data_IF_848116115699
#
_entry.id   IF_848116115699
#
_cell.length_a   1.000
_cell.length_b   1.000
_cell.length_c   1.000
_cell.angle_alpha   90.00
_cell.angle_beta   90.00
_cell.angle_gamma   90.00
#
_symmetry.space_group_name_H-M   'P 1'
#
loop_
_entity.id
_entity.type
_entity.pdbx_description
1 polymer ?
#
# COMPACT_ATOMS: atom_id res chain seq x y z
N UNK A 1 0.01 3.81 3.38
CA UNK A 1 -0.70 4.59 4.52
C UNK A 1 -1.54 5.45 4.75
N UNK A 2 -2.91 5.57 3.54
CA UNK A 2 -4.23 5.94 3.31
C UNK A 2 -5.00 5.11 4.49
N UNK A 3 -4.70 3.55 4.90
CA UNK A 3 -5.55 2.74 6.10
C UNK A 3 -5.06 3.05 7.65
N UNK A 4 -3.43 3.53 7.66
CA UNK A 4 -3.10 3.82 8.48
C UNK A 4 -3.32 5.14 9.33
N UNK A 5 -3.61 6.09 8.43
CA UNK A 5 -3.68 7.46 8.56
C UNK A 5 -5.83 7.56 8.40
N UNK A 6 -5.95 7.05 7.96
CA UNK A 6 -7.77 7.56 7.71
C UNK A 6 -8.45 6.57 8.27
N UNK A 7 -7.93 5.03 8.15
CA UNK A 7 -8.77 3.76 8.16
C UNK A 7 -8.57 3.24 9.30
N UNK A 8 -7.58 3.43 10.69
CA UNK A 8 -6.80 2.94 11.71
C UNK A 8 -6.99 2.03 11.45
N UNK A 9 -6.50 1.48 10.21
CA UNK A 9 -6.06 0.13 9.77
C UNK A 9 -4.54 -0.24 8.93
N UNK A 10 -4.14 -1.53 9.37
CA UNK A 10 -2.45 -1.99 8.96
C UNK A 10 -3.01 -3.10 7.97
N UNK A 11 -2.99 -2.72 6.79
CA UNK A 11 -3.63 -4.09 5.56
C UNK A 11 -2.87 -3.19 4.71
N UNK A 12 -2.36 -4.54 3.84
CA UNK A 12 -1.68 -3.90 2.13
C UNK A 12 -2.21 -5.21 1.24
N UNK A 13 -2.36 -5.11 -0.09
CA UNK A 13 -2.91 -5.82 -1.11
C UNK A 13 -1.27 -6.67 -1.33
N UNK A 14 -1.38 -7.91 -1.24
CA UNK A 14 -0.38 -8.92 -1.50
C UNK A 14 -0.07 -8.92 -2.99
N UNK A 15 1.65 -9.20 -3.27
CA UNK A 15 1.16 -9.05 -4.58
C UNK A 15 0.67 -10.19 -5.82
N UNK A 16 0.13 -11.52 -5.14
CA UNK A 16 -0.55 -12.76 -5.52
C UNK A 16 -1.95 -12.48 -5.12
N UNK A 17 -2.59 -12.47 -5.39
CA UNK A 17 -4.18 -13.12 -4.98
C UNK A 17 -5.65 -13.50 -5.47
N UNK A 18 -6.38 -14.02 -5.41
CA UNK A 18 -7.51 -15.11 -5.65
C UNK A 18 -8.47 -13.88 -6.07
N UNK A 19 -9.46 -13.58 -7.30
CA UNK A 19 -10.24 -12.57 -6.93
C UNK A 19 -11.53 -13.66 -6.02
N UNK A 20 -12.37 -12.32 -5.72
CA UNK A 20 -13.54 -12.93 -4.73
C UNK A 20 -14.44 -12.91 -5.38
N UNK A 21 -14.54 -12.52 -6.46
CA UNK A 21 -15.73 -12.28 -7.50
C UNK A 21 -15.84 -13.20 -8.23
N UNK A 22 -15.08 -13.71 -8.89
CA UNK A 22 -14.52 -14.58 -10.16
C UNK A 22 -13.38 -15.47 -9.62
N UNK A 23 -14.60 -17.05 -9.68
CA UNK A 23 -13.95 -17.90 -9.97
C UNK A 23 -12.53 -18.26 -10.51
N UNK A 24 -11.47 -18.97 -10.36
CA UNK A 24 -10.38 -19.21 -11.37
C UNK A 24 -9.79 -17.93 -12.05
N UNK A 25 -9.93 -16.38 -11.43
CA UNK A 25 -9.40 -15.33 -12.12
C UNK A 25 -8.13 -15.54 -10.36
N UNK A 26 -6.84 -14.89 -10.79
CA UNK A 26 -6.36 -14.33 -10.30
C UNK A 26 -5.53 -13.01 -10.90
N UNK A 27 -5.62 -12.25 -9.66
CA UNK A 27 -4.83 -10.93 -9.57
C UNK A 27 -3.07 -10.70 -9.20
N UNK A 28 -2.52 -10.56 -10.12
CA UNK A 28 -0.89 -10.16 -10.42
C UNK A 28 -0.39 -9.23 -10.34
N UNK A 29 0.56 -8.53 -9.84
CA UNK A 29 1.45 -7.14 -9.49
C UNK A 29 2.69 -7.51 -10.00
N UNK A 30 2.74 -7.59 -11.01
CA UNK A 30 4.00 -7.44 -11.33
C UNK A 30 5.28 -6.57 -11.11
N UNK A 31 4.92 -5.41 -10.94
CA UNK A 31 6.21 -4.03 -10.47
C UNK A 31 5.73 -3.90 -9.24
N UNK A 32 5.30 -4.62 -8.29
CA UNK A 32 5.59 -4.92 -7.18
C UNK A 32 6.40 -3.54 -6.11
N UNK A 33 7.75 -4.34 -7.11
CA UNK A 33 9.41 -3.92 -5.77
C UNK A 33 9.48 -2.54 -7.02
N UNK A 34 9.19 -1.86 -7.91
CA UNK A 34 9.01 -1.37 -8.59
C UNK A 34 9.07 0.31 -8.28
N UNK A 35 9.82 1.06 -8.19
CA UNK A 35 8.87 2.21 -7.38
C UNK A 35 8.94 3.02 -8.84
N UNK A 36 7.41 4.37 -8.45
CA UNK A 36 7.08 4.95 -9.52
C UNK A 36 8.13 5.28 -10.24
N UNK A 37 8.79 6.38 -9.90
CA UNK A 37 10.20 6.94 -10.71
C UNK A 37 10.79 6.56 -11.87
N UNK A 38 11.15 4.92 -11.71
CA UNK A 38 11.36 4.05 -12.30
C UNK A 38 10.41 3.88 -13.69
N UNK A 39 8.98 3.70 -13.45
CA UNK A 39 7.74 3.74 -14.77
C UNK A 39 7.69 4.52 -15.23
N UNK A 40 7.79 5.77 -14.79
CA UNK A 40 7.91 7.19 -15.22
C UNK A 40 9.25 7.52 -16.28
N UNK A 41 10.24 6.97 -16.14
CA UNK A 41 11.26 6.83 -16.55
C UNK A 41 11.32 5.88 -17.29
N UNK A 42 10.82 4.85 -17.35
CA UNK A 42 10.90 3.91 -18.62
C UNK A 42 9.67 4.33 -19.40
N UNK A 43 8.57 4.33 -19.15
CA UNK A 43 7.60 5.22 -20.35
C UNK A 43 8.14 6.32 -20.62
N UNK A 44 8.81 7.14 -20.39
CA UNK A 44 9.30 8.24 -21.50
C UNK A 44 10.22 7.84 -22.58
N UNK A 45 11.40 7.33 -22.25
CA UNK A 45 12.26 6.50 -22.62
C UNK A 45 11.75 5.20 -23.71
N UNK A 46 10.97 4.96 -23.51
CA UNK A 46 10.15 3.98 -24.48
C UNK A 46 9.50 4.98 -25.73
N UNK A 47 8.86 5.59 -25.01
CA UNK A 47 8.25 6.14 -26.22
C UNK A 47 6.84 6.15 -26.09
N UNK A 48 6.17 5.64 -24.94
CA UNK A 48 5.19 5.52 -24.24
C UNK A 48 4.44 6.71 -24.03
N UNK A 49 3.01 6.79 -24.39
CA UNK A 49 2.53 8.25 -23.96
C UNK A 49 0.82 7.75 -23.15
N UNK A 50 1.16 7.42 -22.23
CA UNK A 50 -0.09 7.09 -21.49
C UNK A 50 -1.08 8.35 -21.13
N UNK A 51 -2.37 7.73 -21.75
CA UNK A 51 -3.59 8.39 -21.86
C UNK A 51 -3.89 9.17 -20.19
N UNK A 52 -3.89 10.03 -20.25
CA UNK A 52 -4.51 10.79 -19.15
C UNK A 52 -6.14 10.83 -18.92
N UNK A 53 -6.70 9.98 -17.81
CA UNK A 53 -7.83 9.37 -18.05
C UNK A 53 -8.93 10.29 -17.88
N UNK A 54 -10.14 10.18 -19.17
CA UNK A 54 -10.42 11.28 -19.71
C UNK A 54 -11.79 11.80 -17.96
N UNK A 55 -11.22 11.99 -17.01
CA UNK A 55 -12.17 12.47 -15.80
C UNK A 55 -11.44 13.64 -15.37
N UNK A 56 -12.08 14.32 -15.21
CA UNK A 56 -11.87 15.96 -14.33
C UNK A 56 -11.43 15.97 -13.59
N UNK A 57 -11.79 14.52 -12.82
CA UNK A 57 -10.90 14.41 -11.39
C UNK A 57 -9.71 13.92 -10.78
N UNK A 58 -9.36 13.04 -12.21
CA UNK A 58 -8.09 12.72 -12.62
C UNK A 58 -7.07 14.06 -12.82
N UNK A 59 -7.84 15.07 -13.96
CA UNK A 59 -7.21 15.71 -14.47
C UNK A 59 -6.72 16.67 -13.54
N UNK A 60 -7.83 17.49 -12.72
CA UNK A 60 -7.74 18.20 -12.13
C UNK A 60 -6.99 18.11 -10.69
N UNK A 61 -6.80 17.03 -10.68
CA UNK A 61 -5.68 16.72 -9.32
C UNK A 61 -6.42 17.33 -7.77
N UNK A 62 -7.66 17.43 -7.89
CA UNK A 62 -8.37 18.22 -6.90
C UNK A 62 -9.18 17.19 -5.82
N UNK A 63 -8.85 17.01 -4.87
CA UNK A 63 -9.46 15.99 -3.91
C UNK A 63 -9.18 14.96 -3.86
N UNK A 64 -8.17 14.48 -4.08
CA UNK A 64 -7.71 12.51 -3.98
C UNK A 64 -6.47 12.68 -3.08
N UNK A 65 -7.07 11.99 -1.47
CA UNK A 65 -6.02 11.73 -0.43
C UNK A 65 -5.21 10.90 -0.83
N UNK A 66 -5.07 10.16 -1.81
CA UNK A 66 -3.98 9.50 -2.98
C UNK A 66 -2.67 10.48 -2.64
N UNK A 67 -2.87 11.74 -3.55
CA UNK A 67 -1.96 13.08 -4.07
C UNK A 67 -1.49 13.14 -2.50
N UNK A 68 -1.93 14.13 -1.56
CA UNK A 68 -1.91 14.34 -0.04
C UNK A 68 -0.73 13.29 0.66
N UNK A 69 -0.96 12.14 0.44
CA UNK A 69 -0.16 10.98 1.46
C UNK A 69 0.84 10.66 0.59
N UNK A 70 0.76 11.05 -1.16
CA UNK A 70 2.48 11.21 -1.90
C UNK A 70 3.19 12.14 -1.30
N UNK A 71 2.63 13.21 -1.14
CA UNK A 71 3.45 14.30 -1.05
C UNK A 71 3.74 14.73 0.35
N UNK A 72 3.13 13.87 1.51
CA UNK A 72 3.84 13.65 2.69
C UNK A 72 4.45 13.03 2.92
N UNK A 73 4.52 11.78 2.14
CA UNK A 73 5.89 10.73 2.18
C UNK A 73 7.15 11.31 1.28
N UNK A 74 7.08 12.08 0.24
CA UNK A 74 8.09 12.64 -0.06
C UNK A 74 8.65 13.69 0.23
N UNK A 75 7.84 14.81 1.76
CA UNK A 75 7.95 15.55 2.76
C UNK A 75 8.77 15.05 3.38
N UNK A 76 8.75 13.64 4.06
CA UNK A 76 9.16 12.84 4.65
C UNK A 76 10.22 12.62 4.59
N UNK A 77 10.95 12.06 2.89
CA UNK A 77 11.86 11.70 2.62
C UNK A 77 13.23 12.55 2.81
N UNK A 78 12.88 14.54 2.72
CA UNK A 78 13.60 14.79 2.97
C UNK A 78 14.43 14.65 4.17
N UNK A 79 13.99 14.84 4.90
CA UNK A 79 14.42 14.31 6.43
C UNK A 79 15.03 12.56 6.85
N UNK A 80 14.00 11.84 5.77
CA UNK A 80 14.73 10.19 6.06
C UNK A 80 14.58 9.56 4.58
N UNK A 81 15.60 9.70 4.02
CA UNK A 81 15.77 9.27 2.71
C UNK A 81 15.20 7.75 2.57
N UNK A 82 15.00 6.82 2.97
CA UNK A 82 14.51 5.57 3.48
C UNK A 82 13.43 5.22 4.05
N UNK A 83 12.79 6.34 4.41
CA UNK A 83 11.32 6.48 5.07
C UNK A 83 10.41 5.28 3.66
N UNK A 84 10.15 5.40 2.78
CA UNK A 84 9.05 4.75 1.90
C UNK A 84 9.60 3.37 1.84
N UNK A 85 11.16 2.88 1.71
CA UNK A 85 10.90 2.21 1.69
C UNK A 85 11.28 1.13 3.03
N UNK A 86 11.31 1.62 4.19
CA UNK A 86 10.89 1.56 5.79
C UNK A 86 9.66 1.13 6.01
N UNK A 87 8.22 1.80 5.68
CA UNK A 87 6.88 1.32 5.13
C UNK A 87 6.29 0.35 4.40
N UNK A 88 7.41 0.17 3.38
CA UNK A 88 7.02 -0.82 2.60
C UNK A 88 7.42 -1.87 3.17
N UNK A 89 8.52 -2.04 3.88
CA UNK A 89 9.39 -3.50 4.34
C UNK A 89 8.70 -3.51 5.87
N UNK A 90 8.09 -2.93 6.37
CA UNK A 90 6.87 -2.55 7.56
C UNK A 90 5.85 -3.64 7.59
N UNK A 91 5.24 -4.22 6.02
CA UNK A 91 4.49 -4.99 5.78
C UNK A 91 4.45 -6.69 5.89
N UNK A 92 6.03 -6.66 5.76
CA UNK A 92 6.81 -8.00 5.91
C UNK A 92 7.10 -8.00 7.44
N UNK A 93 7.74 -6.85 8.10
CA UNK A 93 8.22 -7.28 9.89
C UNK A 93 7.02 -6.56 10.50
N UNK A 94 6.32 -7.85 10.77
CA UNK A 94 5.21 -7.35 11.69
C UNK A 94 5.24 -8.72 12.92
N UNK A 95 5.65 -7.68 14.15
CA UNK A 95 5.82 -8.78 15.41
C UNK A 95 4.38 -9.35 15.72
N UNK A 96 3.84 -10.19 15.90
CA UNK A 96 2.22 -10.56 16.52
C UNK A 96 2.21 -10.52 17.88
N UNK A 97 3.28 -10.84 18.63
CA UNK A 97 3.68 -10.40 20.04
C UNK A 97 3.65 -9.13 20.68
N UNK A 98 3.74 -8.36 19.72
CA UNK A 98 4.18 -6.14 19.97
C UNK A 98 2.85 -5.57 19.52
N UNK A 99 2.03 -6.10 19.46
CA UNK A 99 0.60 -5.41 18.52
C UNK A 99 -0.81 -5.89 19.52
N UNK A 100 -1.49 -4.74 19.23
CA UNK A 100 -2.72 -4.98 20.76
C UNK A 100 -3.68 -6.14 20.32
N UNK A 101 -4.29 -5.98 18.70
CA UNK A 101 -4.81 -6.70 17.99
C UNK A 101 -4.50 -7.30 16.59
N UNK A 102 -5.17 -8.03 16.01
CA UNK A 102 -5.39 -8.70 14.75
C UNK A 102 -6.50 -8.89 13.82
N UNK A 103 -6.95 -9.17 12.91
CA UNK A 103 -7.76 -9.83 12.23
C UNK A 103 -7.12 -10.99 11.28
N UNK A 104 -7.45 -12.60 11.42
CA UNK A 104 -7.30 -13.34 10.70
C UNK A 104 -8.57 -14.18 10.46
N UNK A 105 -8.61 -14.88 8.89
CA UNK A 105 -9.85 -15.64 8.63
C UNK A 105 -11.32 -14.98 8.74
N UNK A 106 -11.27 -13.68 9.37
CA UNK A 106 -12.75 -12.89 9.51
C UNK A 106 -12.78 -12.62 10.85
N UNK A 107 -11.97 -13.36 11.84
CA UNK A 107 -11.85 -12.92 13.36
C UNK A 107 -11.37 -12.28 13.74
N UNK A 108 -11.33 -11.46 14.65
CA UNK A 108 -10.79 -10.57 15.18
C UNK A 108 -10.05 -11.11 17.22
N UNK A 109 -8.66 -10.65 17.16
CA UNK A 109 -8.05 -11.62 17.81
C UNK A 109 -7.29 -10.26 18.52
N UNK A 110 -7.31 -10.06 20.13
CA UNK A 110 -6.79 -9.68 21.49
C UNK A 110 -5.60 -10.27 21.77
N UNK A 111 -4.33 -9.42 21.72
CA UNK A 111 -2.93 -10.04 22.54
C UNK A 111 -4.08 -10.64 23.88
N UNK A 112 -4.31 -9.92 24.08
CA UNK A 112 -5.62 -10.68 25.72
C UNK A 112 -5.60 -12.42 25.51
N UNK A 113 -5.98 -12.57 24.36
CA UNK A 113 -6.61 -13.70 24.55
C UNK A 113 -5.74 -15.23 24.30
N UNK A 114 -4.08 -14.61 24.23
CA UNK A 114 -3.35 -15.47 24.22
C UNK A 114 -2.33 -15.13 25.49
N UNK A 115 -2.95 -14.10 26.85
CA UNK A 115 -2.11 -13.69 27.78
C UNK A 115 -1.56 -14.98 28.64
N UNK A 116 -2.67 -15.42 28.77
CA UNK A 116 -2.29 -16.60 29.67
C UNK A 116 -1.63 -17.95 29.39
N UNK A 117 -1.45 -18.16 27.71
CA UNK A 117 -1.07 -19.38 26.99
C UNK A 117 0.30 -19.08 27.41
N UNK A 118 1.34 -19.88 27.92
CA UNK A 118 2.63 -20.29 27.81
C UNK A 118 3.22 -20.51 26.73
#
# INVERSE_FOLDING_TARGET
>A
MLNVLYSGSFKTMLPKIHSTNFKGLELIRPLYYVEEKYIEKYTQSSGIWPLNCACMVAAEKTGNKRYEIKELIEALKEKNPEVDKNIFKAAQNVNIEAILGWNKGGSQYSYLDFYDEE
#
